data_IF_475271475134
#
_entry.id   IF_475271475134
#
_cell.length_a   1.000
_cell.length_b   1.000
_cell.length_c   1.000
_cell.angle_alpha   90.00
_cell.angle_beta   90.00
_cell.angle_gamma   90.00
#
_symmetry.space_group_name_H-M   'P 1'
#
loop_
_entity.id
_entity.type
_entity.pdbx_description
1 polymer ?
#
# COMPACT_ATOMS: atom_id res chain seq x y z
N UNK A 1 -53.29 -20.72 -3.95
CA UNK A 1 -52.34 -20.73 -2.35
C UNK A 1 -51.31 -20.15 -2.54
N UNK A 2 -51.14 -19.41 -1.91
CA UNK A 2 -49.60 -18.32 -2.76
C UNK A 2 -49.41 -17.29 -1.05
N UNK A 3 -49.28 -18.18 -0.13
CA UNK A 3 -49.23 -17.56 1.21
C UNK A 3 -48.05 -17.97 1.97
N UNK A 4 -47.08 -18.16 1.08
CA UNK A 4 -45.71 -18.85 2.23
C UNK A 4 -44.08 -18.59 2.00
N UNK A 5 -44.29 -17.20 1.09
CA UNK A 5 -42.97 -16.81 1.18
C UNK A 5 -42.61 -15.23 1.52
N UNK A 6 -43.64 -14.59 2.58
CA UNK A 6 -43.51 -13.31 3.40
C UNK A 6 -43.01 -13.44 4.45
N UNK A 7 -42.77 -14.28 5.21
CA UNK A 7 -42.52 -15.05 6.48
C UNK A 7 -41.06 -14.96 7.02
N UNK A 8 -39.99 -15.39 6.33
CA UNK A 8 -38.77 -15.67 6.26
C UNK A 8 -37.83 -14.50 6.05
N UNK A 9 -38.41 -13.61 5.71
CA UNK A 9 -37.78 -12.43 5.51
C UNK A 9 -37.22 -11.49 6.29
N UNK A 10 -38.90 -10.88 6.85
CA UNK A 10 -39.03 -10.32 7.73
C UNK A 10 -38.46 -10.71 9.18
N UNK A 11 -38.16 -11.97 9.28
CA UNK A 11 -38.12 -12.33 10.54
C UNK A 11 -36.57 -12.60 10.64
N UNK A 12 -36.10 -12.94 9.69
CA UNK A 12 -34.63 -12.65 9.75
C UNK A 12 -34.16 -11.07 10.01
N UNK A 13 -34.82 -9.98 9.97
CA UNK A 13 -34.87 -8.70 10.23
C UNK A 13 -34.91 -8.14 11.58
N UNK A 14 -35.77 -9.18 12.19
CA UNK A 14 -36.40 -9.00 13.45
C UNK A 14 -35.54 -10.07 14.38
N UNK A 15 -34.94 -10.89 13.44
CA UNK A 15 -33.55 -11.77 14.80
C UNK A 15 -32.50 -10.94 14.79
N UNK A 16 -32.22 -10.13 13.51
CA UNK A 16 -30.63 -9.15 13.16
C UNK A 16 -30.71 -7.95 14.43
N UNK A 17 -32.11 -7.58 14.92
CA UNK A 17 -32.84 -6.49 15.88
C UNK A 17 -32.32 -7.09 17.52
N UNK A 18 -32.68 -8.44 17.48
CA UNK A 18 -33.10 -8.89 19.06
C UNK A 18 -31.27 -9.20 19.40
N UNK A 19 -30.54 -9.79 18.00
CA UNK A 19 -28.66 -9.89 18.75
C UNK A 19 -28.72 -8.37 18.66
N UNK A 20 -29.08 -7.12 18.03
CA UNK A 20 -28.48 -6.13 18.56
C UNK A 20 -28.95 -5.86 19.66
N UNK A 21 -29.64 -5.11 19.86
CA UNK A 21 -29.80 -5.85 21.92
C UNK A 21 -29.63 -6.53 22.57
N UNK A 22 -29.27 -7.51 22.16
CA UNK A 22 -28.17 -8.37 23.29
C UNK A 22 -26.42 -8.04 22.94
N UNK A 23 -26.43 -7.19 22.10
CA UNK A 23 -25.10 -6.45 22.20
C UNK A 23 -24.18 -7.70 21.05
N UNK A 24 -24.48 -8.90 20.48
CA UNK A 24 -23.97 -10.06 19.65
C UNK A 24 -23.46 -9.01 17.95
N UNK A 25 -22.65 -7.92 18.21
CA UNK A 25 -22.39 -7.28 17.53
C UNK A 25 -21.83 -7.75 16.25
N UNK A 26 -20.97 -8.83 16.05
CA UNK A 26 -19.81 -10.05 15.29
C UNK A 26 -21.23 -10.87 14.11
N UNK A 27 -22.26 -11.02 14.84
CA UNK A 27 -23.68 -11.72 14.55
C UNK A 27 -24.32 -11.53 13.64
N UNK A 28 -24.54 -9.60 14.36
CA UNK A 28 -25.54 -9.03 13.44
C UNK A 28 -25.21 -7.92 11.82
N UNK A 29 -23.89 -7.93 12.29
CA UNK A 29 -22.75 -7.71 11.03
C UNK A 29 -22.74 -8.97 9.88
N UNK A 30 -23.05 -10.04 10.07
CA UNK A 30 -22.58 -10.83 9.28
C UNK A 30 -24.22 -11.43 8.70
N UNK A 31 -25.20 -11.37 9.51
CA UNK A 31 -26.32 -11.67 9.49
C UNK A 31 -27.02 -10.47 8.36
N UNK A 32 -26.25 -9.21 9.15
CA UNK A 32 -26.99 -8.31 7.68
C UNK A 32 -26.44 -8.31 6.57
N UNK A 33 -24.80 -8.47 6.12
CA UNK A 33 -24.27 -8.59 5.09
C UNK A 33 -25.16 -9.87 3.84
N UNK A 34 -25.64 -10.96 4.94
CA UNK A 34 -26.42 -11.90 4.36
C UNK A 34 -27.70 -11.32 3.77
N UNK A 35 -28.52 -10.87 4.60
CA UNK A 35 -29.61 -10.32 4.38
C UNK A 35 -29.86 -9.30 2.83
N UNK A 36 -28.18 -8.29 2.87
CA UNK A 36 -28.35 -7.36 1.87
C UNK A 36 -27.44 -8.41 0.43
N UNK A 37 -27.50 -9.18 0.82
CA UNK A 37 -26.71 -9.92 -0.57
C UNK A 37 -28.13 -10.91 -1.08
N UNK A 38 -28.87 -11.20 -0.41
CA UNK A 38 -30.12 -12.30 -0.40
C UNK A 38 -31.52 -11.27 -1.16
N UNK A 39 -31.37 -10.10 -0.72
CA UNK A 39 -32.57 -9.32 -0.80
C UNK A 39 -32.57 -8.78 -2.66
N UNK A 40 -33.46 -8.53 -3.23
CA UNK A 40 -34.45 -7.72 -4.60
C UNK A 40 -34.39 -6.34 -4.21
N UNK A 41 -34.37 -5.83 -5.26
CA UNK A 41 -34.32 -3.98 -4.78
C UNK A 41 -35.59 -4.09 -4.99
N UNK A 42 -36.46 -4.30 -3.93
CA UNK A 42 -37.88 -3.96 -3.29
C UNK A 42 -37.60 -2.25 -2.23
N UNK A 43 -39.01 -1.71 -2.50
CA UNK A 43 -38.62 -0.40 -0.94
C UNK A 43 -38.92 -1.02 0.20
N UNK A 44 -39.15 -1.76 0.14
CA UNK A 44 -38.55 -3.17 2.08
C UNK A 44 -37.27 -3.28 2.08
N UNK A 45 -36.51 -3.48 0.78
CA UNK A 45 -34.73 -3.57 0.87
C UNK A 45 -34.46 -2.14 1.26
N UNK A 46 -34.85 -0.98 1.57
CA UNK A 46 -34.18 0.20 1.26
C UNK A 46 -34.20 0.46 2.79
N UNK A 47 -35.18 0.65 3.66
CA UNK A 47 -35.56 -0.29 5.33
C UNK A 47 -34.33 -0.48 5.92
N UNK A 48 -34.20 -2.18 4.76
CA UNK A 48 -33.00 -2.97 5.62
C UNK A 48 -31.50 -2.46 5.17
N UNK A 49 -31.31 -1.77 4.11
CA UNK A 49 -30.18 -1.17 3.70
C UNK A 49 -29.71 0.04 4.76
N UNK A 50 -30.86 0.71 5.02
CA UNK A 50 -30.37 1.82 5.91
C UNK A 50 -30.03 1.26 7.42
N UNK A 51 -30.46 0.60 7.67
CA UNK A 51 -30.70 -0.44 9.21
C UNK A 51 -29.20 -1.02 9.49
N UNK A 52 -28.80 -1.78 7.87
CA UNK A 52 -27.57 -2.32 7.99
C UNK A 52 -26.02 -1.34 8.25
N UNK A 53 -26.50 -0.39 6.75
CA UNK A 53 -25.51 1.03 6.78
C UNK A 53 -25.26 1.76 8.49
N UNK A 54 -26.60 1.57 9.36
CA UNK A 54 -26.62 2.58 10.23
C UNK A 54 -25.33 1.12 11.47
N UNK A 55 -26.08 -0.01 11.63
CA UNK A 55 -24.98 -0.74 12.45
C UNK A 55 -23.63 -0.79 11.93
N UNK A 56 -23.46 -1.00 10.69
CA UNK A 56 -22.01 -1.08 10.31
C UNK A 56 -20.82 0.26 10.74
N UNK A 57 -21.19 1.70 10.39
CA UNK A 57 -21.10 2.82 10.95
C UNK A 57 -20.87 2.86 12.29
N UNK A 58 -21.86 2.28 13.21
CA UNK A 58 -21.95 2.20 14.82
C UNK A 58 -21.04 1.36 15.10
N UNK A 59 -20.39 -0.04 14.58
CA UNK A 59 -19.53 -0.75 14.73
C UNK A 59 -18.30 -0.69 14.42
N UNK A 60 -18.40 0.28 13.44
CA UNK A 60 -17.18 0.54 12.45
C UNK A 60 -16.32 -0.51 11.80
N UNK A 61 -16.93 -1.65 11.95
CA UNK A 61 -16.79 -3.33 11.02
C UNK A 61 -16.54 -3.23 9.57
N UNK A 62 -17.01 -1.56 8.99
CA UNK A 62 -16.54 -1.60 7.16
C UNK A 62 -16.14 -0.38 6.85
N UNK A 63 -15.12 -0.36 6.31
CA UNK A 63 -14.85 0.55 5.50
C UNK A 63 -15.63 2.12 5.11
N UNK A 64 -15.84 3.37 5.92
CA UNK A 64 -16.64 3.91 5.08
C UNK A 64 -16.79 4.32 3.80
N UNK A 65 -16.03 4.21 3.00
CA UNK A 65 -16.44 4.13 1.70
C UNK A 65 -17.38 3.07 1.23
N UNK A 66 -16.87 1.27 1.50
CA UNK A 66 -17.68 0.48 1.19
C UNK A 66 -19.24 0.83 1.74
N UNK A 67 -19.55 1.40 3.18
CA UNK A 67 -20.11 1.74 3.68
C UNK A 67 -21.27 2.75 2.83
N UNK A 68 -20.96 4.00 2.41
CA UNK A 68 -21.51 4.81 1.51
C UNK A 68 -21.75 4.08 0.25
N UNK A 69 -21.00 3.57 -0.19
CA UNK A 69 -21.15 2.97 -1.26
C UNK A 69 -22.47 1.87 -1.92
N UNK A 70 -21.80 0.85 -0.86
CA UNK A 70 -22.58 -0.76 -1.69
C UNK A 70 -24.22 -0.65 -0.33
N UNK A 71 -24.42 0.56 0.71
CA UNK A 71 -25.09 0.24 1.60
C UNK A 71 -26.47 1.94 1.57
N UNK A 72 -25.64 2.94 1.33
CA UNK A 72 -25.90 4.05 1.26
C UNK A 72 -26.73 5.06 0.16
N UNK A 73 -25.97 4.80 -1.02
CA UNK A 73 -26.48 4.87 -2.41
C UNK A 73 -27.21 4.26 -2.72
N UNK A 74 -27.26 2.87 -2.09
CA UNK A 74 -28.26 2.13 -2.96
C UNK A 74 -29.81 2.27 -2.71
N UNK A 75 -29.80 3.04 -0.82
CA UNK A 75 -30.83 3.45 -0.29
C UNK A 75 -31.80 4.75 -1.22
N UNK A 76 -30.92 6.04 -1.34
CA UNK A 76 -30.97 6.64 -2.69
C UNK A 76 -31.11 6.25 -3.67
N UNK A 77 -30.81 5.18 -4.50
CA UNK A 77 -31.08 4.97 -5.97
C UNK A 77 -32.42 4.17 -5.78
N UNK A 78 -32.64 3.61 -4.48
CA UNK A 78 -33.85 2.51 -4.86
C UNK A 78 -34.85 3.75 -4.12
N UNK A 79 -34.65 5.01 -3.13
CA UNK A 79 -36.06 5.76 -3.52
C UNK A 79 -35.55 6.74 -4.04
N UNK A 80 -35.39 7.39 -5.24
CA UNK A 80 -35.15 8.43 -6.54
C UNK A 80 -36.04 7.58 -7.40
N UNK A 81 -36.12 6.34 -7.32
CA UNK A 81 -36.88 5.31 -8.65
C UNK A 81 -38.27 5.40 -8.40
N UNK A 82 -38.84 5.74 -7.59
CA UNK A 82 -40.20 6.18 -7.34
C UNK A 82 -40.54 7.48 -7.03
N UNK A 83 -40.69 8.69 -8.21
CA UNK A 83 -41.07 9.41 -7.62
C UNK A 83 -42.85 9.39 -7.66
N UNK A 84 -43.50 9.22 -6.84
CA UNK A 84 -44.51 9.02 -5.93
C UNK A 84 -44.95 10.43 -5.62
N UNK A 85 -45.99 10.99 -5.81
CA UNK A 85 -46.59 12.31 -5.17
C UNK A 85 -47.07 12.48 -3.75
N UNK A 86 -47.16 11.18 -2.92
CA UNK A 86 -47.82 11.06 -1.85
C UNK A 86 -46.95 11.68 -0.64
N UNK A 87 -47.46 12.70 -0.05
CA UNK A 87 -47.06 13.27 1.17
C UNK A 87 -45.78 12.42 1.55
N UNK A 88 -46.07 11.33 2.13
CA UNK A 88 -45.18 10.55 3.07
C UNK A 88 -43.99 9.50 2.21
N UNK A 89 -44.10 9.28 1.20
CA UNK A 89 -42.62 9.30 0.25
C UNK A 89 -42.13 10.10 0.28
N UNK A 90 -42.37 11.05 0.01
CA UNK A 90 -41.69 12.66 0.25
C UNK A 90 -41.02 13.06 1.52
N UNK A 91 -41.21 12.16 2.53
CA UNK A 91 -41.45 12.49 3.99
C UNK A 91 -39.79 11.38 3.90
N UNK A 92 -40.48 10.47 3.43
CA UNK A 92 -39.35 9.17 3.61
C UNK A 92 -37.77 9.49 2.72
N UNK A 93 -38.16 10.21 1.51
CA UNK A 93 -36.98 10.34 1.08
C UNK A 93 -36.55 11.44 1.24
N UNK A 94 -36.78 12.79 2.20
CA UNK A 94 -36.10 13.53 2.47
C UNK A 94 -35.66 13.21 3.65
N UNK A 95 -35.89 12.16 4.29
CA UNK A 95 -35.40 11.67 5.70
C UNK A 95 -33.91 10.52 5.56
N UNK A 96 -34.39 10.07 4.01
CA UNK A 96 -32.99 9.29 3.65
C UNK A 96 -31.85 10.07 3.16
N UNK A 97 -32.27 10.86 2.37
CA UNK A 97 -31.06 12.09 1.64
C UNK A 97 -30.55 12.69 3.16
N UNK A 98 -31.53 12.74 3.88
CA UNK A 98 -30.89 13.56 5.82
C UNK A 98 -29.80 12.74 5.99
N UNK A 99 -30.26 11.45 6.65
CA UNK A 99 -28.80 10.55 6.71
C UNK A 99 -28.24 10.12 5.96
N UNK A 100 -28.21 9.90 4.61
CA UNK A 100 -26.99 10.17 3.84
C UNK A 100 -26.05 11.21 3.80
N UNK A 101 -26.55 12.79 4.09
CA UNK A 101 -25.71 13.39 3.97
C UNK A 101 -25.11 13.84 5.80
N UNK A 102 -25.78 13.40 6.80
CA UNK A 102 -25.28 13.18 7.96
C UNK A 102 -24.19 11.79 8.00
N UNK A 103 -24.28 10.82 7.60
CA UNK A 103 -23.13 10.28 7.63
C UNK A 103 -21.87 10.63 7.10
N UNK A 104 -22.17 11.27 5.44
CA UNK A 104 -20.84 11.49 5.22
C UNK A 104 -20.59 12.98 5.60
N UNK A 105 -21.29 13.83 6.71
CA UNK A 105 -20.53 14.87 7.36
C UNK A 105 -19.75 14.33 8.51
N UNK A 106 -20.26 13.22 9.27
CA UNK A 106 -19.65 12.40 10.03
C UNK A 106 -18.44 12.05 9.56
N UNK A 107 -18.59 10.90 8.56
CA UNK A 107 -17.35 10.75 7.89
C UNK A 107 -15.97 11.66 7.67
N UNK A 108 -16.71 12.46 6.89
CA UNK A 108 -15.48 13.77 6.86
C UNK A 108 -14.86 14.54 7.81
N UNK A 109 -15.90 14.78 8.95
CA UNK A 109 -15.52 15.18 10.32
C UNK A 109 -13.88 14.58 10.82
N UNK A 110 -14.38 13.02 10.57
CA UNK A 110 -13.45 11.94 11.25
C UNK A 110 -12.08 12.00 10.36
N UNK A 111 -12.83 12.28 8.87
CA UNK A 111 -11.13 12.63 8.29
C UNK A 111 -10.28 13.96 8.32
N UNK A 112 -11.08 14.53 8.67
CA UNK A 112 -10.85 16.08 9.23
C UNK A 112 -10.16 15.73 10.45
N UNK A 113 -10.66 15.02 11.71
CA UNK A 113 -9.74 15.19 12.92
C UNK A 113 -8.41 13.91 12.97
N UNK A 114 -8.79 13.32 12.41
CA UNK A 114 -7.71 12.58 11.60
C UNK A 114 -6.28 13.05 11.00
N UNK A 115 -6.72 14.09 10.20
CA UNK A 115 -5.60 14.45 9.01
C UNK A 115 -4.95 15.47 10.02
N UNK A 116 -5.65 16.28 11.14
CA UNK A 116 -5.31 17.42 11.97
C UNK A 116 -4.39 16.39 13.41
N UNK A 117 -4.58 15.38 14.00
CA UNK A 117 -4.24 14.71 14.65
C UNK A 117 -2.66 14.40 14.59
N UNK A 118 -1.57 15.27 15.53
CA UNK A 118 -0.53 15.22 15.86
C UNK A 118 0.43 14.18 15.26
N UNK A 119 -0.01 12.74 15.60
CA UNK A 119 0.46 11.69 15.88
C UNK A 119 0.94 11.33 13.91
N UNK A 120 -0.77 10.91 13.30
CA UNK A 120 -1.09 11.05 12.10
C UNK A 120 0.00 11.72 10.87
N UNK A 121 0.43 13.53 11.60
CA UNK A 121 0.47 14.10 10.54
C UNK A 121 2.88 13.86 10.82
N UNK A 122 2.61 13.41 12.09
CA UNK A 122 4.44 13.45 12.21
C UNK A 122 4.41 11.88 11.81
N UNK A 123 3.69 10.93 11.79
CA UNK A 123 3.98 9.79 10.90
C UNK A 123 4.04 10.18 9.24
N UNK A 124 3.09 10.70 8.81
CA UNK A 124 3.09 11.45 7.15
C UNK A 124 4.48 12.42 7.09
N UNK A 125 5.05 13.21 8.24
CA UNK A 125 6.10 13.81 7.97
C UNK A 125 7.70 12.82 7.41
N UNK A 126 7.43 12.16 8.24
CA UNK A 126 8.73 10.40 8.68
C UNK A 126 8.63 9.59 7.64
N UNK A 127 7.38 9.20 6.63
CA UNK A 127 7.44 8.82 5.16
C UNK A 127 7.77 9.61 4.41
N UNK A 128 7.59 10.96 4.46
CA UNK A 128 8.12 11.79 3.27
C UNK A 128 9.62 11.94 3.24
N UNK A 129 9.97 12.18 4.33
CA UNK A 129 11.69 12.15 4.89
C UNK A 129 12.29 11.17 4.49
N UNK A 130 11.49 9.86 4.44
CA UNK A 130 12.17 8.34 4.24
C UNK A 130 11.95 8.52 2.85
N UNK A 131 11.24 9.22 1.77
CA UNK A 131 10.87 8.73 0.44
C UNK A 131 11.73 9.89 0.00
N UNK A 132 12.04 10.92 0.44
CA UNK A 132 12.71 12.47 -0.21
C UNK A 132 14.19 11.30 -0.02
N UNK A 133 14.68 11.04 1.04
CA UNK A 133 16.11 10.63 1.27
C UNK A 133 16.39 9.45 0.15
N UNK A 134 15.17 8.69 -0.05
CA UNK A 134 15.63 7.48 -1.11
C UNK A 134 15.91 8.45 -2.52
N UNK A 135 14.68 9.10 -2.86
CA UNK A 135 15.03 9.99 -4.09
C UNK A 135 16.58 10.41 -4.08
N UNK A 136 16.95 11.20 -3.13
CA UNK A 136 18.62 12.16 -3.21
C UNK A 136 19.44 10.72 -3.16
N UNK A 137 19.14 9.57 -2.48
CA UNK A 137 20.28 8.67 -2.70
C UNK A 137 20.32 8.20 -4.54
N UNK A 138 19.08 7.56 -4.52
CA UNK A 138 19.25 7.56 -6.37
C UNK A 138 19.62 8.63 -7.05
N UNK A 139 19.44 9.72 -7.11
CA UNK A 139 19.81 10.75 -7.94
C UNK A 139 21.61 10.76 -7.84
N UNK A 140 22.09 10.35 -6.06
CA UNK A 140 23.77 10.57 -5.88
C UNK A 140 23.68 9.38 -6.85
N UNK A 141 23.60 8.29 -6.92
CA UNK A 141 24.13 7.15 -7.23
C UNK A 141 24.06 6.98 -8.66
N UNK A 142 23.24 7.53 -9.71
CA UNK A 142 23.15 8.02 -10.88
C UNK A 142 23.89 8.83 -11.31
N UNK A 143 24.02 9.67 -10.99
CA UNK A 143 25.34 11.20 -10.75
C UNK A 143 26.34 10.74 -10.70
N UNK A 144 26.89 9.29 -9.74
CA UNK A 144 28.19 8.67 -9.56
C UNK A 144 28.60 7.91 -10.58
N UNK A 145 27.56 7.47 -11.15
CA UNK A 145 27.87 6.46 -11.78
C UNK A 145 27.95 7.26 -13.02
N UNK A 146 27.45 8.20 -13.80
CA UNK A 146 27.21 9.19 -14.73
C UNK A 146 28.72 9.76 -15.16
N UNK A 147 29.09 10.01 -13.67
CA UNK A 147 30.77 10.48 -13.53
C UNK A 147 32.20 9.63 -13.93
N UNK A 148 31.85 8.35 -13.35
CA UNK A 148 32.66 7.16 -13.43
C UNK A 148 32.54 6.80 -15.44
N UNK A 149 31.21 7.23 -16.04
CA UNK A 149 31.47 6.62 -17.71
C UNK A 149 32.06 7.75 -18.62
N UNK A 150 31.76 9.66 -17.40
CA UNK A 150 32.49 10.48 -18.53
C UNK A 150 34.04 10.71 -18.31
N UNK A 151 34.36 10.38 -17.02
CA UNK A 151 36.00 10.51 -17.13
C UNK A 151 36.26 10.43 -15.91
N UNK A 152 37.69 10.50 -15.63
CA UNK A 152 38.98 9.86 -15.07
C UNK A 152 39.12 10.14 -13.80
N UNK A 153 38.75 11.57 -13.27
CA UNK A 153 39.48 12.78 -12.83
C UNK A 153 39.04 12.34 -11.36
N UNK A 154 37.98 12.14 -11.11
CA UNK A 154 36.74 11.48 -9.57
C UNK A 154 36.62 10.07 -9.06
N UNK A 155 37.75 9.37 -10.27
CA UNK A 155 37.49 7.74 -10.13
C UNK A 155 37.15 7.60 -8.47
N UNK A 156 38.92 7.43 -8.19
CA UNK A 156 39.03 7.10 -6.78
C UNK A 156 37.79 7.76 -6.02
N UNK A 157 37.65 8.61 -5.78
CA UNK A 157 36.77 10.10 -4.68
C UNK A 157 35.18 8.57 -5.06
N UNK A 158 34.96 8.75 -5.95
CA UNK A 158 33.36 8.54 -6.58
C UNK A 158 33.32 6.69 -6.48
N UNK A 159 34.30 6.06 -6.70
CA UNK A 159 34.12 4.83 -6.14
C UNK A 159 34.46 4.70 -4.79
N UNK A 160 35.28 5.04 -4.10
CA UNK A 160 35.59 4.85 -2.55
C UNK A 160 33.90 5.43 -1.90
N UNK A 161 33.09 6.45 -2.78
CA UNK A 161 31.82 7.01 -2.04
C UNK A 161 31.27 6.14 -2.37
N UNK A 162 31.08 5.11 -3.51
CA UNK A 162 29.90 4.25 -3.72
C UNK A 162 29.91 3.08 -2.79
N UNK A 163 31.39 2.55 -2.66
CA UNK A 163 31.47 1.31 -2.11
C UNK A 163 31.60 1.64 -0.75
N UNK A 164 31.08 3.16 -0.24
CA UNK A 164 31.03 3.18 1.22
C UNK A 164 29.54 3.38 1.55
N UNK A 165 29.02 3.93 0.35
CA UNK A 165 27.58 3.43 0.10
C UNK A 165 26.71 2.34 0.61
N UNK A 166 27.45 1.20 -0.86
CA UNK A 166 27.04 0.38 -0.67
C UNK A 166 27.01 -0.70 0.97
N UNK A 167 28.07 -0.94 1.08
CA UNK A 167 28.37 -1.28 2.75
C UNK A 167 27.30 -0.74 3.33
N UNK A 168 27.59 0.41 4.05
CA UNK A 168 26.49 1.01 5.02
C UNK A 168 25.15 1.18 4.60
N UNK A 169 24.78 0.71 3.47
CA UNK A 169 23.20 0.19 3.20
C UNK A 169 23.32 -0.77 2.05
N UNK A 170 23.77 -1.52 2.37
CA UNK A 170 23.57 -2.83 1.75
C UNK A 170 22.17 -3.65 1.89
N UNK A 171 21.31 -3.50 2.80
CA UNK A 171 20.23 -4.17 2.77
C UNK A 171 19.35 -3.17 2.21
N UNK A 172 19.29 -2.31 1.35
CA UNK A 172 18.64 -1.37 0.75
C UNK A 172 18.70 -1.69 -0.85
N UNK A 173 17.70 -2.58 -1.85
CA UNK A 173 17.68 -2.68 -2.95
C UNK A 173 17.99 -2.30 -3.76
N UNK A 174 17.60 -0.09 -3.70
CA UNK A 174 17.93 0.87 -4.46
C UNK A 174 19.51 0.86 -4.94
N UNK A 175 20.49 0.64 -3.34
CA UNK A 175 21.53 0.79 -3.35
C UNK A 175 22.29 -0.44 -4.48
N UNK A 176 21.50 -1.56 -3.96
CA UNK A 176 21.45 -3.32 -4.30
C UNK A 176 21.99 -2.71 -5.82
N UNK A 177 20.74 -2.50 -6.52
CA UNK A 177 20.47 -2.26 -7.76
C UNK A 177 21.37 -1.02 -8.88
N UNK A 178 21.60 0.23 -7.82
CA UNK A 178 22.20 1.26 -8.56
C UNK A 178 23.88 1.00 -8.27
N UNK A 179 24.13 -0.11 -8.05
CA UNK A 179 25.49 -0.68 -7.99
C UNK A 179 26.05 -1.33 -8.75
N UNK A 180 24.67 -2.52 -8.87
CA UNK A 180 24.93 -3.62 -9.99
C UNK A 180 25.03 -2.81 -11.88
N UNK A 181 24.07 -1.68 -11.32
CA UNK A 181 23.91 -1.04 -12.99
C UNK A 181 25.05 -0.48 -13.25
N UNK A 182 26.44 -0.03 -11.89
CA UNK A 182 27.35 1.04 -11.99
C UNK A 182 28.75 -0.36 -12.18
N UNK A 183 28.73 -1.28 -12.09
CA UNK A 183 29.27 -2.66 -12.48
C UNK A 183 29.08 -2.85 -13.89
N UNK A 184 28.08 -3.15 -14.26
CA UNK A 184 27.79 -3.15 -15.37
C UNK A 184 28.27 -2.10 -16.50
N UNK A 185 27.89 -1.06 -16.70
CA UNK A 185 28.56 0.04 -17.42
C UNK A 185 29.51 0.41 -17.67
N UNK A 186 30.33 0.80 -16.18
CA UNK A 186 31.52 1.31 -15.76
C UNK A 186 33.19 0.77 -16.39
N UNK A 187 34.23 0.99 -17.09
CA UNK A 187 35.54 0.70 -17.35
C UNK A 187 35.74 -0.31 -15.68
N UNK A 188 36.29 -2.25 -15.94
CA UNK A 188 36.46 -2.67 -14.71
C UNK A 188 37.60 -2.03 -14.10
N UNK A 189 38.46 -1.19 -14.67
CA UNK A 189 40.32 -1.04 -14.61
C UNK A 189 39.72 0.03 -13.55
N UNK A 190 39.03 0.97 -13.52
CA UNK A 190 38.48 1.83 -12.29
C UNK A 190 38.02 1.29 -11.13
N UNK A 191 37.98 0.02 -10.63
CA UNK A 191 37.75 -0.25 -9.47
C UNK A 191 39.20 -1.37 -9.48
N UNK A 192 40.31 -1.64 -10.09
CA UNK A 192 41.46 -1.93 -9.73
C UNK A 192 42.27 -1.59 -8.03
N UNK A 193 42.10 -0.11 -8.00
CA UNK A 193 42.85 0.42 -6.79
C UNK A 193 42.12 0.00 -5.49
N UNK A 194 41.00 -0.45 -5.65
CA UNK A 194 40.22 -0.98 -4.65
C UNK A 194 39.62 -2.28 -4.34
N UNK A 195 39.84 -3.07 -5.21
CA UNK A 195 40.01 -4.52 -5.10
C UNK A 195 40.64 -5.25 -3.81
N UNK A 196 42.22 -4.95 -3.25
CA UNK A 196 42.78 -5.15 -2.04
C UNK A 196 41.74 -4.11 -0.68
N UNK A 197 41.32 -3.42 -1.16
CA UNK A 197 40.16 -2.86 0.33
C UNK A 197 38.96 -3.98 0.45
N UNK A 198 38.38 -4.08 -1.01
CA UNK A 198 37.30 -4.72 -0.92
C UNK A 198 37.44 -6.48 -0.20
N UNK A 199 38.43 -7.01 -0.55
CA UNK A 199 38.89 -8.09 -0.39
C UNK A 199 39.09 -8.03 0.79
N UNK A 200 40.00 -7.04 1.57
CA UNK A 200 40.30 -7.27 3.24
C UNK A 200 38.86 -7.10 3.70
N UNK A 201 37.37 -6.68 3.51
CA UNK A 201 36.39 -7.11 4.09
C UNK A 201 35.83 -8.24 3.84
N UNK A 202 35.90 -8.81 2.90
CA UNK A 202 35.12 -10.19 2.58
C UNK A 202 36.09 -11.41 3.37
N UNK A 203 36.70 -11.26 3.94
CA UNK A 203 37.53 -12.07 4.89
C UNK A 203 37.10 -12.60 6.02
N UNK A 204 35.87 -11.47 6.72
CA UNK A 204 35.95 -11.48 8.46
C UNK A 204 34.46 -11.49 8.51
N UNK A 205 34.06 -12.62 8.03
CA UNK A 205 32.30 -12.46 8.81
C UNK A 205 31.90 -14.38 8.77
N UNK A 206 32.16 -15.47 9.46
CA UNK A 206 31.48 -16.66 9.91
C UNK A 206 29.98 -16.25 9.77
N UNK A 207 29.44 -15.50 9.06
CA UNK A 207 27.82 -15.50 9.41
C UNK A 207 26.54 -16.38 8.17
N UNK A 208 26.22 -17.18 8.29
CA UNK A 208 24.83 -17.67 7.52
C UNK A 208 24.80 -17.73 6.48
N UNK A 209 25.27 -19.29 5.61
CA UNK A 209 24.61 -19.36 4.12
C UNK A 209 23.08 -19.25 4.13
N UNK A 210 23.09 -17.90 3.60
CA UNK A 210 22.11 -17.95 2.78
C UNK A 210 22.30 -17.25 1.06
N UNK A 211 21.39 -17.75 -0.35
CA UNK A 211 21.61 -16.97 -1.58
C UNK A 211 21.64 -15.27 -1.79
N UNK A 212 21.18 -14.62 -1.09
CA UNK A 212 21.55 -13.27 -0.93
C UNK A 212 22.19 -12.63 0.05
N UNK A 213 23.48 -13.59 0.44
CA UNK A 213 24.19 -12.68 1.67
C UNK A 213 25.50 -11.59 0.63
N UNK A 214 25.81 -11.01 1.54
CA UNK A 214 26.57 -9.60 1.24
C UNK A 214 28.02 -10.25 0.50
N UNK A 215 27.97 -11.66 0.89
CA UNK A 215 29.13 -12.39 0.46
C UNK A 215 29.34 -12.85 -1.55
N UNK A 216 28.00 -13.21 -1.55
CA UNK A 216 27.55 -13.96 -3.04
C UNK A 216 27.70 -12.41 -4.25
N UNK A 217 26.81 -11.65 -4.01
CA UNK A 217 27.14 -10.03 -4.23
C UNK A 217 28.40 -9.50 -4.44
N UNK A 218 29.14 -9.30 -3.57
CA UNK A 218 30.38 -9.14 -3.39
C UNK A 218 31.43 -9.42 -4.07
N UNK A 219 31.37 -11.46 -4.40
CA UNK A 219 31.67 -12.38 -5.14
C UNK A 219 31.46 -11.72 -6.80
N UNK A 220 30.02 -11.45 -6.94
CA UNK A 220 30.04 -10.90 -8.54
C UNK A 220 30.52 -9.55 -8.59
N UNK A 221 30.39 -8.78 -7.80
CA UNK A 221 31.05 -7.69 -7.74
C UNK A 221 33.01 -7.61 -7.85
N UNK A 222 33.20 -8.75 -7.61
CA UNK A 222 34.91 -8.99 -7.74
C UNK A 222 35.03 -9.43 -9.34
N UNK A 223 34.01 -10.03 -9.61
CA UNK A 223 33.94 -10.56 -10.96
C UNK A 223 35.28 -11.10 -11.53
N UNK A 224 35.41 -12.15 -10.83
CA UNK A 224 37.02 -12.78 -11.52
C UNK A 224 36.76 -13.19 -13.11
N UNK A 225 35.53 -13.25 -13.70
CA UNK A 225 35.24 -13.01 -14.54
C UNK A 225 35.52 -12.17 -15.70
N UNK A 226 35.14 -10.71 -15.34
CA UNK A 226 35.49 -9.41 -16.20
C UNK A 226 36.62 -8.71 -15.87
N UNK A 227 37.32 -8.49 -15.18
CA UNK A 227 38.88 -8.43 -14.49
C UNK A 227 39.93 -9.54 -16.03
N UNK A 228 39.34 -10.93 -15.67
CA UNK A 228 40.00 -11.75 -17.05
C UNK A 228 39.59 -11.50 -18.35
N UNK A 229 38.45 -11.61 -18.51
CA UNK A 229 38.21 -11.07 -19.58
C UNK A 229 38.47 -9.80 -20.65
N UNK A 230 38.69 -8.38 -19.56
CA UNK A 230 39.36 -7.54 -19.96
C UNK A 230 41.42 -7.81 -20.49
N UNK A 231 41.35 -8.57 -19.73
CA UNK A 231 43.00 -8.87 -19.93
C UNK A 231 42.86 -9.74 -20.86
N UNK A 232 42.35 -10.71 -21.41
CA UNK A 232 42.26 -11.34 -22.60
C UNK A 232 42.09 -10.52 -23.75
N UNK A 233 41.33 -9.65 -23.71
CA UNK A 233 41.49 -8.52 -24.91
C UNK A 233 42.66 -7.64 -24.87
N UNK A 234 43.45 -7.47 -23.77
CA UNK A 234 44.60 -6.51 -24.08
C UNK A 234 45.68 -7.29 -24.34
N UNK A 235 45.59 -8.73 -24.66
CA UNK A 235 46.55 -9.60 -25.31
C UNK A 235 46.63 -10.50 -26.46
N UNK A 236 45.68 -9.77 -27.26
CA UNK A 236 45.04 -9.81 -28.71
C UNK A 236 45.84 -8.86 -29.51
N UNK A 237 46.32 -7.36 -29.10
CA UNK A 237 46.68 -6.28 -29.80
C UNK A 237 48.03 -5.90 -29.56
N UNK A 238 49.16 -6.98 -29.64
CA UNK A 238 50.22 -7.23 -29.76
C UNK A 238 50.78 -8.59 -30.98
#
# INVERSE_FOLDING_TARGET
>A
MATKKINNEDQLVEEAKLLWAQGQHEMVINLAKYISENRKMNEAAADVYRLVGKWLAETRSSNSRAILEKYLKNVVNLADKHQSTDKKSVARQGQTHFQLAHYADAVFRSYEERLTSNEWQAAMRLRKHKQDRDNFLSIALEGYKRCLVIGDKYDVRVVFRLVSLWFGLSTRQIVVDGMLSTIKEVQSCKFIPLVYHIASRLGSSKDSQGPNTFQVRTLEFTGVHRISLDKASLHMEF
#
